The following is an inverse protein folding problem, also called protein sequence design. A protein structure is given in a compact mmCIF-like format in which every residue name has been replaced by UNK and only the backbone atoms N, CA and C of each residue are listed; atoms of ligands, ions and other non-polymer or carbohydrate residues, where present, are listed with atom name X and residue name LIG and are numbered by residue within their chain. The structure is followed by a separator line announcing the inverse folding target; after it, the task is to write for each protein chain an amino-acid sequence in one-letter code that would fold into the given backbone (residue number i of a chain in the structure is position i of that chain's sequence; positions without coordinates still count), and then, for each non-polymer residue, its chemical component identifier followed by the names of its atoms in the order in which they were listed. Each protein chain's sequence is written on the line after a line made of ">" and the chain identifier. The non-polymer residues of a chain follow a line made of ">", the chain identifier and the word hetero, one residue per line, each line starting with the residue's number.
data_IF_559590064657
#
_entry.id   IF_559590064657
#
_cell.length_a   1.000
_cell.length_b   1.000
_cell.length_c   1.000
_cell.angle_alpha   90.00
_cell.angle_beta   90.00
_cell.angle_gamma   90.00
#
_symmetry.space_group_name_H-M   'P 1'
#
loop_
_entity.id
_entity.type
_entity.pdbx_description
1 polymer ?
#
# COMPACT_ATOMS: atom_id res chain seq x y z
N UNK A 1 0.50 4.00 -28.13
CA UNK A 1 0.32 3.70 -29.44
C UNK A 1 1.10 4.56 -30.68
N UNK A 2 1.62 4.59 -31.20
CA UNK A 2 2.14 5.77 -32.38
C UNK A 2 1.11 6.16 -33.51
N UNK A 3 0.99 6.99 -33.98
CA UNK A 3 -0.05 7.18 -35.19
C UNK A 3 0.52 8.49 -35.61
N UNK A 4 0.38 8.91 -37.62
CA UNK A 4 1.03 9.90 -37.75
C UNK A 4 -0.65 11.03 -37.60
N UNK A 5 0.36 12.18 -36.55
CA UNK A 5 -0.77 13.46 -36.62
C UNK A 5 -0.41 14.59 -37.83
N UNK A 6 -1.27 14.99 -37.73
CA UNK A 6 -1.32 16.42 -38.75
C UNK A 6 -1.73 17.60 -38.30
N UNK A 7 0.13 18.03 -37.86
CA UNK A 7 0.36 19.08 -37.74
C UNK A 7 0.52 20.95 -37.84
N UNK A 8 0.06 20.59 -39.06
CA UNK A 8 -0.22 22.10 -40.00
C UNK A 8 0.00 21.35 -41.36
N UNK A 9 -0.29 22.57 -42.61
CA UNK A 9 -1.12 22.36 -43.52
C UNK A 9 0.08 21.18 -44.57
N UNK A 10 -0.62 20.05 -44.68
CA UNK A 10 0.14 19.05 -45.06
C UNK A 10 1.31 18.62 -44.46
N UNK A 11 2.05 18.62 -43.27
CA UNK A 11 2.35 18.13 -42.95
C UNK A 11 2.49 17.17 -41.37
N UNK A 12 2.47 15.98 -41.47
CA UNK A 12 2.66 14.86 -40.86
C UNK A 12 3.80 14.19 -39.61
N UNK A 13 3.07 14.30 -38.51
CA UNK A 13 4.14 13.81 -37.50
C UNK A 13 4.10 12.60 -36.79
N UNK A 14 4.56 11.82 -36.29
CA UNK A 14 4.47 11.19 -35.66
C UNK A 14 4.61 11.10 -33.89
N UNK A 15 3.63 10.67 -33.68
CA UNK A 15 2.59 11.29 -32.34
C UNK A 15 2.64 9.55 -31.14
N UNK A 16 2.99 9.74 -30.12
CA UNK A 16 2.40 8.77 -28.98
C UNK A 16 0.81 9.35 -29.12
N UNK A 17 -0.40 8.34 -29.18
CA UNK A 17 -1.68 8.72 -29.07
C UNK A 17 -1.57 7.81 -27.15
N UNK A 18 -2.21 9.03 -26.29
CA UNK A 18 -2.03 9.22 -24.67
C UNK A 18 -3.51 8.69 -24.11
N UNK A 19 -4.18 9.42 -24.72
CA UNK A 19 -5.73 9.15 -24.60
C UNK A 19 -6.71 9.55 -25.75
N UNK A 20 -7.58 8.28 -25.80
CA UNK A 20 -8.68 8.26 -27.01
C UNK A 20 -9.85 8.54 -26.08
N UNK A 21 -11.16 9.36 -26.40
CA UNK A 21 -11.87 9.90 -25.87
C UNK A 21 -12.86 8.79 -26.00
N UNK A 22 -14.13 8.20 -25.00
CA UNK A 22 -14.80 7.05 -25.25
C UNK A 22 -15.61 6.91 -26.45
N UNK A 23 -16.06 8.18 -27.37
CA UNK A 23 -16.94 8.47 -28.45
C UNK A 23 -15.76 8.03 -29.30
N UNK A 24 -14.35 7.51 -29.33
CA UNK A 24 -13.62 7.74 -30.33
C UNK A 24 -13.20 8.61 -30.85
N UNK A 25 -14.11 9.74 -30.80
CA UNK A 25 -13.78 10.88 -31.71
C UNK A 25 -12.53 12.08 -31.96
N UNK A 26 -12.23 11.98 -30.71
CA UNK A 26 -11.29 13.22 -29.90
C UNK A 26 -9.90 11.95 -29.39
N UNK A 27 -8.84 12.85 -29.50
CA UNK A 27 -7.64 11.98 -28.73
C UNK A 27 -6.58 13.51 -28.08
N UNK A 28 -5.85 13.18 -27.26
CA UNK A 28 -4.93 13.25 -27.07
C UNK A 28 -3.66 12.73 -27.34
N UNK A 29 -2.88 13.87 -28.40
CA UNK A 29 -1.83 12.66 -28.50
C UNK A 29 -0.01 14.15 -28.09
N UNK A 30 0.96 12.92 -27.95
CA UNK A 30 1.93 13.58 -27.86
C UNK A 30 3.30 13.81 -28.97
N UNK A 31 3.70 15.07 -29.71
CA UNK A 31 4.62 14.31 -30.56
C UNK A 31 5.91 14.01 -30.45
N UNK A 32 6.80 12.73 -31.01
CA UNK A 32 7.64 12.06 -30.95
C UNK A 32 9.05 13.38 -30.99
N UNK A 33 8.89 14.21 -31.49
CA UNK A 33 9.97 15.27 -31.63
C UNK A 33 9.93 16.68 -30.28
N UNK A 34 8.68 16.87 -29.79
CA UNK A 34 8.76 17.69 -29.35
C UNK A 34 8.02 17.25 -27.43
N UNK A 35 8.33 17.61 -26.50
CA UNK A 35 6.99 17.97 -25.08
C UNK A 35 6.09 18.30 -25.46
N UNK A 36 5.51 18.77 -26.62
CA UNK A 36 4.12 19.41 -27.00
C UNK A 36 3.03 18.41 -26.66
N UNK A 37 1.82 18.58 -25.88
CA UNK A 37 1.15 17.83 -25.81
C UNK A 37 -0.47 18.47 -26.68
N UNK A 38 -0.67 17.84 -27.48
CA UNK A 38 -2.13 18.15 -28.11
C UNK A 38 -3.27 17.40 -27.79
N UNK A 39 -4.04 18.42 -27.26
CA UNK A 39 -5.42 18.32 -26.87
C UNK A 39 -6.79 18.22 -27.92
N UNK A 40 -7.57 17.00 -28.08
CA UNK A 40 -8.79 17.61 -29.02
C UNK A 40 -8.28 17.11 -30.50
N UNK A 41 -7.64 16.29 -30.59
CA UNK A 41 -7.08 16.01 -31.74
C UNK A 41 -8.42 15.23 -32.16
N UNK A 42 -8.91 15.63 -34.13
CA UNK A 42 -9.59 15.38 -34.39
C UNK A 42 -9.28 14.13 -34.93
N UNK A 43 -9.94 12.48 -34.88
CA UNK A 43 -9.05 11.02 -34.73
C UNK A 43 -9.65 11.12 -36.59
N UNK A 44 -10.58 11.26 -37.02
CA UNK A 44 -11.35 11.48 -37.78
C UNK A 44 -10.19 12.28 -39.49
N UNK A 45 -10.06 13.65 -38.86
CA UNK A 45 -9.32 14.14 -39.76
C UNK A 45 -8.09 14.70 -39.70
N UNK A 46 -7.37 14.43 -38.49
CA UNK A 46 -6.21 14.48 -38.24
C UNK A 46 -5.39 13.17 -38.36
N UNK A 47 -5.84 12.16 -38.19
CA UNK A 47 -4.80 11.06 -37.56
C UNK A 47 -4.88 9.64 -38.75
N UNK A 48 -3.88 9.34 -39.79
CA UNK A 48 -3.55 8.16 -39.79
C UNK A 48 -4.01 7.22 -39.55
N UNK A 49 -4.62 6.60 -38.52
CA UNK A 49 -4.92 5.47 -38.14
C UNK A 49 -6.28 4.51 -38.43
N UNK A 50 -6.58 3.59 -38.32
CA UNK A 50 -8.01 2.96 -38.91
C UNK A 50 -8.82 3.02 -37.38
N UNK A 51 -10.29 3.41 -37.38
CA UNK A 51 -11.09 3.02 -36.04
C UNK A 51 -10.71 1.85 -35.18
N UNK A 52 -10.39 0.42 -36.47
CA UNK A 52 -10.43 -0.55 -35.62
C UNK A 52 -9.35 -0.66 -34.58
N UNK A 53 -7.88 0.23 -35.51
CA UNK A 53 -6.64 0.45 -34.35
C UNK A 53 -6.91 1.20 -33.05
N UNK A 54 -7.88 2.17 -32.83
CA UNK A 54 -7.63 3.07 -32.14
C UNK A 54 -9.38 2.09 -30.96
N UNK A 55 -10.08 1.41 -31.86
CA UNK A 55 -10.75 0.64 -30.82
C UNK A 55 -9.96 -0.11 -29.75
N UNK A 56 -9.36 -0.70 -30.65
CA UNK A 56 -8.38 -1.41 -29.82
C UNK A 56 -7.01 -0.89 -28.71
N UNK A 57 -7.24 -0.07 -29.18
CA UNK A 57 -6.64 0.71 -28.06
C UNK A 57 -7.17 1.21 -26.83
N UNK A 58 -8.84 1.34 -27.50
CA UNK A 58 -9.45 1.33 -25.73
C UNK A 58 -10.18 0.86 -25.14
N UNK A 59 -10.12 -0.78 -26.22
CA UNK A 59 -9.99 -2.18 -25.83
C UNK A 59 -8.78 -2.83 -24.78
N UNK A 60 -7.89 -2.19 -24.83
CA UNK A 60 -6.60 -2.07 -23.93
C UNK A 60 -6.18 -1.77 -22.47
N UNK A 61 -7.32 -0.28 -22.66
CA UNK A 61 -6.77 0.17 -21.30
C UNK A 61 -7.64 -0.46 -20.27
N UNK A 62 -6.24 -1.08 -18.99
CA UNK A 62 -6.65 -1.13 -17.70
C UNK A 62 -8.21 -0.62 -17.40
N UNK A 63 -9.02 -1.56 -17.48
CA UNK A 63 -9.55 -1.48 -16.54
C UNK A 63 -9.64 -1.79 -14.85
N UNK A 64 -10.95 -0.55 -14.47
CA UNK A 64 -10.46 -1.04 -12.89
C UNK A 64 -10.13 -2.17 -12.38
N UNK A 65 -11.37 -3.61 -12.78
CA UNK A 65 -11.21 -4.60 -12.31
C UNK A 65 -10.38 -4.96 -12.56
N UNK A 66 -8.94 -5.02 -13.37
CA UNK A 66 -7.65 -5.93 -13.46
C UNK A 66 -6.30 -5.14 -12.99
N UNK A 67 -7.04 -3.99 -12.25
CA UNK A 67 -5.66 -3.49 -11.32
C UNK A 67 -5.87 -3.67 -9.76
N UNK A 68 -5.71 -4.71 -10.02
CA UNK A 68 -5.71 -5.16 -8.27
C UNK A 68 -4.12 -4.80 -7.62
N UNK A 69 -4.46 -4.52 -6.32
CA UNK A 69 -2.87 -4.51 -5.98
C UNK A 69 -1.91 -5.18 -6.12
N UNK A 70 -0.69 -4.98 -6.06
CA UNK A 70 0.87 -5.96 -6.23
C UNK A 70 0.62 -6.35 -7.74
N UNK A 71 -0.47 -5.86 -9.02
CA UNK A 71 -0.43 -6.37 -10.08
C UNK A 71 0.79 -5.18 -10.90
N UNK A 72 1.84 -5.89 -11.19
CA UNK A 72 2.64 -4.87 -12.22
C UNK A 72 1.89 -3.95 -13.58
N UNK A 73 2.67 -3.21 -13.31
CA UNK A 73 1.75 -2.31 -15.09
C UNK A 73 3.32 -1.51 -15.47
N UNK A 74 2.76 -1.33 -16.80
CA UNK A 74 4.14 0.05 -17.12
C UNK A 74 3.52 1.10 -17.54
N UNK A 75 4.19 2.10 -17.02
CA UNK A 75 3.84 3.72 -17.78
C UNK A 75 4.75 4.53 -18.05
N UNK A 76 4.04 5.62 -18.47
CA UNK A 76 5.06 6.76 -19.09
C UNK A 76 5.13 8.31 -18.26
N UNK A 77 5.86 8.59 -17.27
CA UNK A 77 6.09 9.70 -16.73
C UNK A 77 5.82 11.44 -17.51
N UNK A 78 4.25 11.68 -17.26
CA UNK A 78 3.61 12.63 -18.05
C UNK A 78 3.99 13.90 -17.08
N UNK A 79 4.73 14.04 -15.96
CA UNK A 79 4.85 15.06 -15.18
C UNK A 79 5.47 14.55 -13.73
N UNK A 80 6.34 15.50 -13.46
CA UNK A 80 7.46 15.20 -12.08
C UNK A 80 7.11 16.71 -11.46
N UNK A 81 6.68 16.13 -9.97
CA UNK A 81 6.58 17.17 -8.73
C UNK A 81 7.91 16.77 -7.90
N UNK A 82 7.74 17.87 -6.87
CA UNK A 82 8.80 17.74 -6.05
C UNK A 82 8.47 16.71 -5.16
N UNK A 83 6.89 16.03 -4.93
CA UNK A 83 7.00 14.86 -4.14
C UNK A 83 6.55 13.84 -5.07
N UNK A 84 6.13 13.46 -6.17
CA UNK A 84 5.64 12.60 -6.72
C UNK A 84 6.10 13.09 -8.46
N UNK A 85 6.20 11.31 -8.87
CA UNK A 85 5.64 10.94 -10.71
C UNK A 85 4.40 10.85 -11.20
N UNK A 86 4.15 11.66 -12.10
CA UNK A 86 2.84 11.25 -12.65
C UNK A 86 3.00 10.42 -14.14
N UNK A 87 2.03 9.37 -13.99
CA UNK A 87 2.48 8.24 -14.77
C UNK A 87 1.12 7.78 -15.57
N UNK A 88 1.14 7.60 -16.83
CA UNK A 88 -0.25 7.14 -17.54
C UNK A 88 0.11 5.86 -17.69
N UNK A 89 -0.01 5.30 -17.05
CA UNK A 89 -1.04 3.79 -17.20
C UNK A 89 -2.06 2.95 -17.90
N UNK A 90 -2.28 4.16 -19.45
CA UNK A 90 -3.39 3.89 -19.93
C UNK A 90 -4.52 3.86 -19.22
N UNK A 91 -4.75 4.63 -17.85
CA UNK A 91 -5.80 4.55 -17.12
C UNK A 91 -6.95 6.01 -17.38
N UNK A 92 -8.29 6.10 -16.90
CA UNK A 92 -9.28 7.40 -16.87
C UNK A 92 -7.79 9.02 -16.37
N UNK A 93 -7.38 8.22 -15.26
CA UNK A 93 -6.38 9.50 -14.33
C UNK A 93 -5.05 8.94 -14.73
N UNK A 94 -4.21 9.80 -14.29
CA UNK A 94 -2.95 9.92 -14.30
C UNK A 94 -2.94 9.12 -12.63
N UNK A 95 -1.70 7.64 -12.86
CA UNK A 95 -1.68 7.17 -11.34
C UNK A 95 -0.29 7.97 -10.97
N UNK A 96 -0.33 7.91 -9.99
CA UNK A 96 0.87 8.91 -8.81
C UNK A 96 2.04 7.67 -8.89
N UNK A 97 3.06 7.53 -8.58
CA UNK A 97 4.33 6.70 -8.19
C UNK A 97 4.87 7.91 -7.47
N UNK A 98 4.62 7.58 -5.93
CA UNK A 98 5.53 8.20 -4.60
C UNK A 98 6.83 8.04 -4.68
N UNK A 99 7.59 8.89 -4.34
CA UNK A 99 9.23 8.50 -4.08
C UNK A 99 9.85 9.42 -3.00
N UNK A 100 10.69 8.61 -2.53
CA UNK A 100 11.66 9.60 -1.33
C UNK A 100 12.50 10.42 -2.52
N UNK A 101 12.83 11.55 -1.83
CA UNK A 101 13.30 12.63 -2.79
C UNK A 101 15.07 12.03 -3.37
N UNK A 102 15.56 10.84 -2.86
CA UNK A 102 16.91 10.16 -3.55
C UNK A 102 16.68 9.44 -5.11
N UNK A 103 15.31 9.31 -4.91
CA UNK A 103 14.76 8.55 -6.60
C UNK A 103 14.25 9.05 -7.51
N UNK A 104 13.84 10.75 -7.51
CA UNK A 104 13.78 11.42 -8.27
C UNK A 104 14.43 12.37 -9.56
N UNK A 105 15.84 11.97 -8.35
CA UNK A 105 17.05 13.14 -9.64
C UNK A 105 17.05 12.10 -10.97
N UNK A 106 16.91 11.31 -10.94
CA UNK A 106 16.78 10.22 -12.62
C UNK A 106 15.86 9.88 -13.17
N UNK A 107 14.82 10.39 -12.76
CA UNK A 107 13.00 10.33 -13.70
C UNK A 107 12.88 11.69 -14.62
N UNK A 108 12.74 11.45 -15.57
CA UNK A 108 12.50 12.29 -16.72
C UNK A 108 11.15 12.12 -16.96
N UNK A 109 10.06 13.45 -17.81
CA UNK A 109 9.24 12.96 -18.58
C UNK A 109 9.27 12.80 -19.81
N UNK A 110 8.38 11.87 -20.11
CA UNK A 110 8.79 10.91 -21.24
C UNK A 110 9.16 9.55 -20.71
N UNK A 111 9.85 9.11 -19.78
CA UNK A 111 10.62 8.07 -19.30
C UNK A 111 9.87 6.49 -19.25
N UNK A 112 9.82 5.89 -19.72
CA UNK A 112 9.07 4.41 -19.32
C UNK A 112 9.45 3.55 -17.99
N UNK A 113 8.49 3.89 -17.30
CA UNK A 113 9.03 2.69 -15.75
C UNK A 113 7.74 1.57 -15.21
N UNK A 114 8.07 0.80 -15.36
CA UNK A 114 7.80 -0.40 -14.59
C UNK A 114 7.59 -0.37 -12.97
N UNK A 115 6.01 -0.46 -12.76
CA UNK A 115 6.19 -0.37 -11.50
C UNK A 115 4.96 -0.97 -11.35
N UNK A 116 4.20 -1.11 -9.64
CA UNK A 116 3.34 -2.27 -9.54
C UNK A 116 2.17 -1.35 -8.56
N UNK A 117 0.67 -1.79 -8.99
CA UNK A 117 -0.17 -1.27 -8.71
C UNK A 117 -0.14 -0.88 -6.85
N UNK A 118 -0.24 -0.14 -6.31
CA UNK A 118 0.04 -0.12 -5.06
C UNK A 118 -1.76 -0.18 -3.89
N UNK A 119 -2.76 0.94 -4.45
CA UNK A 119 -4.29 1.28 -4.22
C UNK A 119 -4.56 2.26 -4.85
N UNK A 120 -5.56 2.46 -4.73
CA UNK A 120 -6.63 3.46 -5.42
C UNK A 120 -7.42 4.77 -4.32
N UNK A 121 -6.93 6.37 -4.44
CA UNK A 121 -7.14 6.76 -3.88
C UNK A 121 -7.22 7.96 -4.32
N UNK A 122 -8.40 8.48 -3.93
CA UNK A 122 -9.04 9.94 -4.37
C UNK A 122 -9.34 9.93 -6.11
N UNK A 123 -9.66 8.63 -6.21
CA UNK A 123 -10.21 7.98 -7.87
C UNK A 123 -8.81 8.27 -8.71
N UNK A 124 -7.34 8.36 -8.40
CA UNK A 124 -6.47 7.97 -8.56
C UNK A 124 -5.47 6.56 -8.13
N UNK A 125 -4.69 6.20 -9.17
CA UNK A 125 -4.13 4.94 -8.58
C UNK A 125 -2.56 5.37 -8.30
N UNK A 126 -2.19 4.57 -7.14
CA UNK A 126 -0.70 5.04 -6.70
C UNK A 126 -0.27 4.07 -6.65
N UNK A 127 1.22 4.20 -7.34
CA UNK A 127 2.02 3.11 -7.86
C UNK A 127 3.37 3.15 -6.74
N UNK A 128 4.17 1.63 -6.77
CA UNK A 128 5.01 1.61 -5.91
C UNK A 128 6.07 1.25 -7.30
N UNK A 129 7.58 1.34 -6.96
CA UNK A 129 8.26 0.80 -8.05
C UNK A 129 8.11 -0.94 -7.88
N UNK A 130 8.52 -1.59 -8.97
CA UNK A 130 8.74 -2.45 -9.30
C UNK A 130 9.49 -3.51 -8.14
N UNK A 131 9.05 -4.54 -7.69
CA UNK A 131 9.52 -5.37 -6.55
C UNK A 131 9.21 -4.62 -5.00
N UNK A 132 8.54 -3.47 -5.31
CA UNK A 132 8.07 -3.49 -3.73
C UNK A 132 7.19 -4.24 -2.95
N UNK A 133 6.23 -4.42 -3.75
CA UNK A 133 5.60 -5.41 -3.24
C UNK A 133 6.31 -6.96 -3.14
N UNK A 134 7.09 -7.05 -2.14
CA UNK A 134 6.89 -8.86 -1.95
C UNK A 134 5.65 -9.67 -0.91
N UNK A 135 5.60 -10.44 -1.24
CA UNK A 135 4.65 -11.57 -1.02
C UNK A 135 3.71 -11.01 0.50
N UNK A 136 4.61 -10.67 1.10
CA UNK A 136 3.56 -10.03 2.37
C UNK A 136 3.42 -8.81 2.49
N UNK A 137 3.69 -7.87 1.92
CA UNK A 137 3.26 -6.45 1.94
C UNK A 137 1.75 -5.91 1.06
N UNK A 138 1.47 -6.72 0.49
CA UNK A 138 -0.05 -6.53 -0.22
C UNK A 138 -0.81 -6.66 1.07
N UNK A 139 -0.54 -7.99 1.56
CA UNK A 139 -1.80 -7.79 2.82
C UNK A 139 -1.57 -6.88 3.66
N UNK A 140 -0.26 -6.10 3.77
CA UNK A 140 -0.43 -4.95 4.36
C UNK A 140 -0.66 -3.63 4.09
N UNK A 141 -0.77 -3.80 2.28
CA UNK A 141 -1.37 -2.51 2.06
C UNK A 141 -3.01 -2.55 2.03
N UNK A 142 -3.22 -3.68 2.03
CA UNK A 142 -4.87 -4.17 2.09
C UNK A 142 -5.33 -3.32 3.60
N UNK A 143 -4.44 -3.97 4.70
CA UNK A 143 -4.59 -3.48 5.91
C UNK A 143 -4.90 -1.66 6.44
N UNK A 144 -4.29 -0.94 5.55
CA UNK A 144 -4.14 0.47 5.04
C UNK A 144 -5.66 1.08 4.35
N UNK A 145 -5.80 0.13 3.89
CA UNK A 145 -7.24 0.63 2.74
C UNK A 145 -8.00 0.64 3.23
N UNK A 146 -8.39 0.23 4.61
CA UNK A 146 -9.50 0.13 4.93
C UNK A 146 -10.21 0.68 6.26
N UNK A 147 -9.53 2.07 6.76
CA UNK A 147 -9.92 2.16 7.94
C UNK A 147 -11.53 2.53 8.10
N UNK A 148 -12.12 2.77 9.14
CA UNK A 148 -11.90 2.95 10.37
C UNK A 148 -12.13 2.23 12.26
N UNK A 149 -13.14 0.57 11.51
CA UNK A 149 -13.54 0.17 12.34
C UNK A 149 -13.40 -0.74 13.80
N UNK A 150 -11.33 -0.10 13.77
CA UNK A 150 -10.82 -1.11 15.03
C UNK A 150 -11.08 -0.12 16.23
N UNK A 151 -11.90 1.40 16.22
CA UNK A 151 -11.32 1.75 17.59
C UNK A 151 -10.20 3.21 17.28
N UNK A 152 -10.23 3.77 18.35
CA UNK A 152 -9.17 4.99 18.06
C UNK A 152 -8.32 4.83 19.44
N UNK A 153 -7.22 4.73 19.45
CA UNK A 153 -6.07 4.49 20.31
C UNK A 153 -5.60 5.70 21.19
N UNK A 154 -5.89 6.09 21.94
CA UNK A 154 -5.15 7.28 22.38
C UNK A 154 -3.86 7.18 23.05
N UNK A 155 -2.73 8.48 22.32
CA UNK A 155 -1.00 8.23 23.04
C UNK A 155 -0.84 9.48 22.89
N UNK A 156 0.41 9.68 23.43
CA UNK A 156 1.29 10.93 23.21
C UNK A 156 2.81 10.44 22.52
N UNK A 157 2.61 12.15 21.44
CA UNK A 157 3.76 11.99 20.76
C UNK A 157 5.10 11.83 21.97
N UNK A 158 5.92 11.42 21.42
CA UNK A 158 7.33 11.20 21.76
C UNK A 158 8.49 11.69 20.92
N UNK A 159 8.20 11.45 19.95
CA UNK A 159 8.73 12.86 18.50
C UNK A 159 8.08 12.88 17.65
N UNK A 160 8.74 13.68 16.74
CA UNK A 160 8.03 14.17 14.66
C UNK A 160 8.76 14.62 14.20
N UNK A 161 8.70 13.43 12.87
CA UNK A 161 9.28 14.56 11.71
C UNK A 161 8.72 14.58 11.05
N UNK A 162 9.01 15.75 9.46
CA UNK A 162 8.37 16.11 8.66
C UNK A 162 7.00 15.24 7.96
N UNK A 163 7.35 13.70 8.32
CA UNK A 163 6.37 13.03 7.54
C UNK A 163 5.62 12.26 8.36
N UNK A 164 6.08 12.03 9.72
CA UNK A 164 5.30 11.33 10.43
C UNK A 164 5.63 11.86 12.24
N UNK A 165 4.51 11.13 13.35
CA UNK A 165 4.97 11.78 14.70
C UNK A 165 4.93 9.99 14.96
N UNK A 166 5.86 10.38 15.90
CA UNK A 166 6.20 8.62 16.92
C UNK A 166 5.60 8.83 18.09
N UNK A 167 4.35 8.16 18.13
CA UNK A 167 3.43 7.86 19.40
C UNK A 167 3.50 7.04 20.99
N UNK A 168 3.50 7.31 21.82
CA UNK A 168 3.31 6.15 23.08
C UNK A 168 1.77 5.81 23.01
N UNK A 169 1.70 4.97 22.47
CA UNK A 169 0.24 4.14 22.81
C UNK A 169 -0.38 3.37 24.04
N UNK A 170 -0.73 3.41 25.16
CA UNK A 170 -1.60 2.72 25.87
C UNK A 170 -2.14 1.71 25.26
N UNK A 171 -1.69 0.39 24.91
CA UNK A 171 -2.74 -0.62 24.49
C UNK A 171 -3.65 -0.92 25.62
N UNK A 172 -4.81 -1.31 25.12
CA UNK A 172 -5.89 -1.93 26.13
C UNK A 172 -5.45 -3.26 26.32
N UNK A 173 -5.33 -3.52 27.94
CA UNK A 173 -5.30 -4.66 28.68
C UNK A 173 -3.53 -4.56 28.45
N UNK A 174 -2.65 -4.05 28.37
CA UNK A 174 -1.05 -3.68 28.26
C UNK A 174 -0.90 -2.75 30.01
N UNK A 175 0.35 -3.70 30.77
CA UNK A 175 0.64 -2.39 31.63
C UNK A 175 1.80 -1.53 31.18
N UNK A 176 2.36 -1.85 29.99
CA UNK A 176 3.09 -1.37 28.91
C UNK A 176 2.60 -0.12 27.92
N UNK A 177 3.32 0.75 27.44
CA UNK A 177 3.27 1.41 25.90
C UNK A 177 3.84 1.15 25.46
N UNK A 178 3.56 0.86 24.06
CA UNK A 178 3.60 0.50 23.18
C UNK A 178 4.17 1.43 21.93
N UNK A 179 5.04 2.01 21.15
CA UNK A 179 5.28 2.57 20.20
C UNK A 179 5.24 2.63 18.70
N UNK A 180 4.60 3.56 18.27
CA UNK A 180 4.29 3.51 16.55
C UNK A 180 4.33 4.97 16.24
N UNK A 181 3.92 4.93 14.73
CA UNK A 181 3.95 6.13 13.72
C UNK A 181 2.53 6.01 13.35
N UNK A 182 2.14 7.49 13.15
CA UNK A 182 0.94 8.18 12.81
C UNK A 182 2.21 9.04 11.30
N UNK A 183 1.49 8.81 10.46
CA UNK A 183 2.05 9.68 9.11
C UNK A 183 1.32 11.39 9.18
N UNK A 184 2.08 11.25 7.96
CA UNK A 184 1.21 12.86 7.98
C UNK A 184 0.03 12.95 7.48
N UNK A 185 -0.67 12.55 6.08
CA UNK A 185 -1.56 12.08 5.46
C UNK A 185 -2.51 10.72 6.40
N UNK A 186 -2.28 10.25 7.69
CA UNK A 186 -3.53 10.14 8.56
C UNK A 186 -3.67 11.43 9.77
N UNK A 187 -2.71 12.09 10.08
CA UNK A 187 -3.28 12.97 11.30
C UNK A 187 -4.74 14.03 11.15
N UNK A 188 -4.45 14.53 9.75
CA UNK A 188 -6.20 14.99 9.57
C UNK A 188 -6.77 14.61 8.28
N UNK A 189 -8.25 14.76 7.94
CA UNK A 189 -8.67 15.20 6.40
C UNK A 189 -7.71 16.27 5.98
N UNK A 190 -7.13 15.47 4.43
CA UNK A 190 -6.55 16.71 3.81
C UNK A 190 -4.86 16.57 3.29
N UNK A 191 -4.21 17.79 2.97
CA UNK A 191 -2.40 17.76 3.33
C UNK A 191 -2.03 18.00 4.70
N UNK A 192 -1.34 16.86 4.96
CA UNK A 192 -0.34 17.76 6.12
C UNK A 192 1.04 17.87 4.81
N UNK A 193 1.81 18.83 5.33
CA UNK A 193 3.28 19.24 4.69
C UNK A 193 4.06 18.79 5.56
N UNK A 194 3.62 19.07 6.86
CA UNK A 194 4.80 18.91 8.30
C UNK A 194 4.26 18.82 9.57
N UNK A 195 4.24 17.40 9.87
CA UNK A 195 3.52 16.60 10.70
C UNK A 195 4.04 17.49 12.23
N UNK A 196 5.05 18.04 12.23
CA UNK A 196 5.84 19.21 13.42
C UNK A 196 5.22 19.97 13.46
N UNK A 197 3.96 20.89 12.51
CA UNK A 197 3.29 21.77 12.65
C UNK A 197 2.31 21.43 13.57
N UNK A 198 1.24 20.48 13.17
CA UNK A 198 0.51 19.98 13.67
C UNK A 198 0.55 18.91 15.12
N UNK A 199 1.64 18.98 15.95
CA UNK A 199 1.43 18.49 17.09
C UNK A 199 3.00 18.18 17.46
N UNK A 200 3.03 18.53 18.70
CA UNK A 200 4.45 18.62 19.53
C UNK A 200 4.92 17.46 20.09
N UNK A 201 6.08 17.08 21.09
CA UNK A 201 6.37 16.42 21.74
C UNK A 201 5.85 16.64 23.02
N UNK A 202 5.04 15.87 23.73
CA UNK A 202 4.27 16.01 24.45
C UNK A 202 2.86 15.47 24.21
N UNK A 203 2.50 16.27 23.54
CA UNK A 203 0.91 16.03 22.77
C UNK A 203 0.26 15.08 22.98
N UNK A 204 -1.53 15.00 23.02
CA UNK A 204 -2.11 13.94 22.84
C UNK A 204 -2.55 14.30 21.44
N UNK A 205 -2.60 12.76 21.42
CA UNK A 205 -2.99 12.29 19.58
C UNK A 205 -3.93 11.59 19.78
N UNK A 206 -4.97 11.20 18.74
CA UNK A 206 -6.36 10.28 18.51
C UNK A 206 -6.12 9.70 17.20
N UNK A 207 -5.50 9.20 16.73
CA UNK A 207 -5.43 7.82 15.98
C UNK A 207 -4.41 7.10 15.80
N UNK A 208 -4.27 5.96 16.35
CA UNK A 208 -3.46 4.93 16.11
C UNK A 208 -3.83 3.25 15.30
N UNK A 209 -4.18 3.51 14.59
CA UNK A 209 -4.49 2.28 13.63
C UNK A 209 -3.84 1.72 12.63
N UNK A 210 -2.19 1.80 12.51
CA UNK A 210 -1.86 1.08 11.44
C UNK A 210 -0.05 0.72 11.82
N UNK A 211 0.42 1.65 12.72
CA UNK A 211 1.81 1.02 13.22
C UNK A 211 2.34 0.63 14.38
N UNK A 212 2.05 -0.82 15.01
CA UNK A 212 2.91 -0.64 16.40
C UNK A 212 3.96 -1.80 16.21
N UNK A 213 4.91 -1.44 17.06
CA UNK A 213 6.48 -2.25 16.88
C UNK A 213 6.66 -2.63 18.41
N UNK A 214 6.90 -3.50 18.19
CA UNK A 214 7.60 -4.18 19.78
C UNK A 214 8.89 -3.35 19.61
N UNK A 215 10.09 -3.06 20.82
CA UNK A 215 11.12 -2.32 21.42
C UNK A 215 12.34 -3.43 20.45
N UNK A 216 13.14 -2.93 19.86
CA UNK A 216 13.88 -3.72 19.14
C UNK A 216 14.79 -4.89 20.07
N UNK A 217 14.60 -4.77 21.03
CA UNK A 217 15.54 -5.48 22.15
C UNK A 217 14.80 -7.04 22.35
N UNK A 218 13.28 -6.63 22.57
CA UNK A 218 12.14 -7.79 22.50
C UNK A 218 12.13 -8.77 21.22
N UNK A 219 12.21 -7.47 19.90
CA UNK A 219 11.80 -8.39 18.74
C UNK A 219 13.30 -9.50 18.64
N UNK A 220 14.47 -8.48 18.87
CA UNK A 220 15.69 -9.91 18.87
C UNK A 220 16.09 -10.77 19.96
N UNK A 221 15.20 -11.00 20.87
CA UNK A 221 15.26 -11.65 21.66
C UNK A 221 13.55 -12.64 21.62
N UNK A 222 12.68 -12.17 20.54
CA UNK A 222 12.32 -13.14 20.16
C UNK A 222 12.35 -13.89 18.61
N UNK A 223 13.68 -13.20 18.12
CA UNK A 223 14.16 -13.98 16.75
C UNK A 223 14.50 -15.14 16.95
N UNK A 224 15.38 -15.16 18.10
CA UNK A 224 15.79 -16.52 19.07
C UNK A 224 15.16 -17.76 19.23
N UNK A 225 13.79 -17.14 18.96
CA UNK A 225 12.68 -18.39 19.08
C UNK A 225 12.07 -18.86 17.78
N UNK A 226 12.42 -18.45 16.79
CA UNK A 226 11.87 -19.46 15.46
C UNK A 226 12.36 -20.77 15.33
N UNK A 227 10.99 -21.13 15.22
CA UNK A 227 10.91 -22.67 15.78
C UNK A 227 10.00 -23.43 15.82
N UNK A 228 9.92 -24.57 16.07
CA UNK A 228 8.05 -25.54 16.02
C UNK A 228 7.30 -24.98 17.56
N UNK A 229 8.15 -24.77 18.33
CA UNK A 229 7.72 -24.30 19.76
C UNK A 229 6.43 -23.37 19.95
N UNK A 230 4.89 -23.92 20.39
CA UNK A 230 3.94 -23.26 20.29
C UNK A 230 3.43 -22.73 21.64
N UNK A 231 3.09 -21.25 21.76
CA UNK A 231 3.01 -20.40 22.62
C UNK A 231 1.48 -20.05 22.92
N UNK A 232 1.19 -20.42 24.47
CA UNK A 232 -0.42 -19.78 24.42
C UNK A 232 -0.69 -18.17 24.13
N UNK A 233 -1.53 -17.92 23.51
CA UNK A 233 -1.69 -16.31 23.16
C UNK A 233 -3.09 -16.13 23.69
N UNK A 234 -3.31 -14.64 23.74
CA UNK A 234 -4.49 -14.45 23.68
C UNK A 234 -4.63 -12.99 22.94
N UNK A 235 -6.12 -13.34 21.98
CA UNK A 235 -6.68 -12.63 20.92
C UNK A 235 -6.82 -11.03 21.42
N UNK A 236 -6.13 -10.21 20.80
CA UNK A 236 -6.58 -8.82 21.70
C UNK A 236 -7.50 -8.10 20.74
N UNK A 237 -7.48 -7.75 19.26
CA UNK A 237 -8.04 -6.54 18.83
C UNK A 237 -8.19 -7.55 17.54
N UNK A 238 -9.30 -7.98 16.55
CA UNK A 238 -9.93 -8.39 15.70
C UNK A 238 -9.48 -6.90 14.06
N UNK A 239 -8.20 -7.27 13.11
CA UNK A 239 -8.73 -6.71 12.43
C UNK A 239 -9.02 -6.84 10.86
N UNK A 240 -9.76 -6.12 9.85
CA UNK A 240 -9.87 -6.75 8.52
C UNK A 240 -8.58 -7.53 8.48
N UNK A 241 -7.14 -7.44 8.51
CA UNK A 241 -6.32 -7.91 7.47
C UNK A 241 -5.92 -9.30 8.79
N UNK A 242 -6.00 -9.59 9.62
CA UNK A 242 -5.89 -10.51 11.30
C UNK A 242 -6.14 -9.99 12.35
N UNK A 243 -5.28 -10.66 13.43
CA UNK A 243 -5.37 -10.33 14.97
C UNK A 243 -4.09 -9.97 15.59
N UNK A 244 -4.57 -9.07 16.18
CA UNK A 244 -3.33 -8.64 17.28
C UNK A 244 -3.50 -10.02 18.44
N UNK A 245 -2.31 -10.66 18.49
CA UNK A 245 -2.15 -11.59 19.99
C UNK A 245 -1.28 -11.02 20.76
N UNK A 246 -1.79 -11.22 22.20
CA UNK A 246 -0.94 -11.32 22.94
C UNK A 246 -0.09 -12.21 23.29
N UNK A 247 0.92 -12.88 23.03
CA UNK A 247 1.90 -14.30 22.62
C UNK A 247 2.87 -14.14 23.75
N UNK A 248 2.20 -15.29 24.52
CA UNK A 248 3.43 -15.61 25.69
C UNK A 248 4.61 -15.77 25.35
N UNK A 249 5.69 -14.99 24.30
CA UNK A 249 7.03 -15.56 23.85
C UNK A 249 8.17 -15.67 25.03
N UNK A 250 7.89 -14.68 25.55
CA UNK A 250 8.71 -14.49 26.88
C UNK A 250 8.45 -14.49 28.47
N UNK A 251 8.86 -13.55 29.45
CA UNK A 251 8.30 -13.53 30.53
C UNK A 251 7.14 -12.80 31.14
N UNK A 252 7.28 -11.91 30.04
CA UNK A 252 5.59 -11.08 29.56
C UNK A 252 5.33 -11.21 28.25
N UNK A 253 4.00 -11.14 28.07
CA UNK A 253 3.14 -10.77 26.79
C UNK A 253 3.55 -10.13 25.93
N UNK A 254 3.70 -10.84 24.56
CA UNK A 254 4.88 -9.84 23.25
C UNK A 254 3.45 -9.55 22.49
N UNK A 255 3.10 -8.43 22.21
CA UNK A 255 2.38 -8.76 21.09
C UNK A 255 3.04 -8.69 19.58
N UNK A 256 2.10 -9.64 19.02
CA UNK A 256 2.01 -10.21 17.74
C UNK A 256 1.15 -10.26 16.77
N UNK A 257 1.72 -10.33 15.51
CA UNK A 257 0.39 -9.97 14.40
C UNK A 257 -0.14 -11.36 13.85
N UNK A 258 -1.08 -12.12 13.56
CA UNK A 258 -2.08 -13.23 13.29
C UNK A 258 -2.50 -12.76 12.10
N UNK A 259 -1.30 -13.09 10.84
CA UNK A 259 -2.38 -12.83 9.54
C UNK A 259 -3.69 -13.88 9.47
N UNK A 260 -4.78 -12.56 8.77
CA UNK A 260 -5.78 -13.27 9.09
C UNK A 260 -6.24 -14.53 7.28
N UNK A 261 -5.27 -14.41 6.55
CA UNK A 261 -4.78 -15.56 5.59
C UNK A 261 -4.50 -16.50 6.35
N UNK A 262 -2.84 -16.65 7.17
CA UNK A 262 -2.97 -17.40 8.24
C UNK A 262 -3.90 -18.43 9.00
N UNK A 263 -4.78 -18.03 9.48
CA UNK A 263 -5.89 -18.49 10.66
C UNK A 263 -7.15 -19.40 9.44
N UNK A 264 -7.18 -20.22 9.70
CA UNK A 264 -8.06 -21.26 9.54
C UNK A 264 -9.25 -20.83 9.88
N UNK A 265 -10.63 -21.14 8.76
CA UNK A 265 -11.93 -20.40 8.71
C UNK A 265 -12.44 -20.64 9.58
N UNK A 266 -12.68 -21.67 10.44
CA UNK A 266 -13.22 -22.08 11.57
C UNK A 266 -12.78 -21.13 12.35
N UNK A 267 -11.63 -21.35 12.80
CA UNK A 267 -10.62 -20.22 14.17
C UNK A 267 -11.07 -19.19 13.94
N UNK A 268 -11.02 -18.48 12.68
CA UNK A 268 -11.09 -17.04 12.48
C UNK A 268 -12.34 -16.62 12.67
N UNK A 269 -13.79 -17.66 12.64
CA UNK A 269 -14.82 -17.62 12.50
C UNK A 269 -15.53 -17.57 14.40
N UNK A 270 -14.67 -18.37 14.69
CA UNK A 270 -14.61 -18.10 16.71
C UNK A 270 -13.67 -17.45 17.14
N UNK A 271 -12.85 -16.59 16.70
CA UNK A 271 -11.70 -15.79 17.42
C UNK A 271 -12.59 -14.42 17.48
N UNK A 272 -12.71 -14.57 18.83
CA UNK A 272 -13.08 -12.83 19.24
C UNK A 272 -11.63 -12.55 20.57
N UNK A 273 -11.72 -10.67 20.78
CA UNK A 273 -11.21 -10.48 21.79
C UNK A 273 -11.01 -11.35 23.39
N UNK A 274 -9.91 -11.34 23.77
CA UNK A 274 -9.80 -12.40 24.72
C UNK A 274 -9.99 -14.08 24.21
N UNK A 275 -9.75 -14.30 23.38
CA UNK A 275 -9.87 -15.58 23.16
C UNK A 275 -8.55 -16.20 23.12
N UNK A 276 -8.16 -17.91 23.66
CA UNK A 276 -7.27 -18.45 23.57
C UNK A 276 -6.70 -18.88 22.35
N UNK A 277 -5.74 -19.02 21.98
CA UNK A 277 -5.02 -18.76 20.74
C UNK A 277 -3.45 -19.85 20.80
N UNK A 278 -3.14 -20.70 20.80
CA UNK A 278 -1.75 -21.07 20.60
C UNK A 278 -1.09 -20.76 19.18
N UNK A 279 0.00 -20.11 19.09
CA UNK A 279 0.91 -19.28 17.80
C UNK A 279 1.82 -19.76 18.19
N UNK A 280 3.03 -19.74 16.99
CA UNK A 280 4.06 -19.79 16.99
C UNK A 280 4.82 -19.05 16.30
N UNK A 281 6.04 -18.38 16.51
CA UNK A 281 6.31 -17.34 15.65
C UNK A 281 6.77 -17.31 14.50
N UNK A 282 6.35 -17.22 13.45
CA UNK A 282 6.55 -17.29 11.90
C UNK A 282 7.64 -16.43 11.21
N UNK A 283 7.67 -15.08 11.64
CA UNK A 283 8.76 -14.09 11.14
C UNK A 283 8.77 -13.32 12.10
N UNK A 284 10.09 -12.58 12.07
CA UNK A 284 10.15 -11.68 13.05
C UNK A 284 11.42 -10.03 12.19
N UNK A 285 10.55 -9.27 12.15
CA UNK A 285 11.15 -8.35 11.54
C UNK A 285 12.05 -7.38 12.49
N UNK A 286 12.94 -7.56 13.05
CA UNK A 286 14.01 -6.71 14.11
C UNK A 286 14.03 -5.11 13.83
N UNK A 287 14.22 -5.09 12.59
CA UNK A 287 14.15 -3.71 11.99
C UNK A 287 13.04 -2.82 12.08
N UNK A 288 11.86 -3.39 12.19
CA UNK A 288 10.69 -3.02 11.83
C UNK A 288 10.06 -3.23 13.61
N UNK A 289 10.27 -3.85 14.02
CA UNK A 289 9.71 -4.54 15.63
C UNK A 289 8.22 -4.98 15.57
N UNK A 290 8.49 -6.53 14.36
CA UNK A 290 7.06 -7.09 13.80
C UNK A 290 7.72 -8.00 14.43
N UNK A 291 6.53 -8.92 14.98
CA UNK A 291 6.58 -10.59 15.61
C UNK A 291 5.60 -10.86 14.45
N UNK A 292 5.51 -11.79 13.48
CA UNK A 292 4.48 -12.68 12.47
C UNK A 292 4.74 -13.51 12.99
N UNK A 293 3.13 -14.27 13.65
CA UNK A 293 3.00 -15.31 14.21
C UNK A 293 2.11 -16.40 13.17
N UNK A 294 2.24 -17.68 13.04
CA UNK A 294 1.17 -18.01 12.52
C UNK A 294 -0.06 -18.96 13.77
N UNK A 295 -0.89 -19.84 13.56
CA UNK A 295 -1.88 -20.15 14.16
C UNK A 295 -2.13 -21.56 13.50
N UNK A 296 -2.59 -22.85 14.56
CA UNK A 296 -2.57 -24.08 14.21
C UNK A 296 -4.02 -24.21 14.92
N UNK A 297 -5.12 -25.08 14.33
CA UNK A 297 -5.96 -25.38 15.35
C UNK A 297 -5.98 -26.11 16.31
N UNK A 298 -6.19 -25.84 17.63
CA UNK A 298 -5.99 -26.49 18.68
C UNK A 298 -7.00 -27.02 19.20
N UNK A 299 -7.57 -28.52 18.83
CA UNK A 299 -8.65 -29.16 19.07
C UNK A 299 -8.48 -29.74 20.58
N UNK A 300 -8.82 -29.89 21.55
CA UNK A 300 -8.99 -30.68 23.04
C UNK A 300 -7.10 -30.22 23.78
N UNK A 301 -6.47 -29.02 23.32
CA UNK A 301 -5.23 -28.90 24.27
C UNK A 301 -4.36 -29.80 23.47
N UNK A 302 -4.36 -30.33 21.77
CA UNK A 302 -3.78 -31.02 21.00
C UNK A 302 -3.52 -30.08 19.57
N UNK A 303 -2.20 -29.88 19.22
CA UNK A 303 -2.24 -29.18 17.83
C UNK A 303 -2.35 -30.20 16.93
N UNK A 304 -3.47 -30.01 15.93
CA UNK A 304 -4.37 -30.48 14.66
C UNK A 304 -3.44 -30.60 13.79
N UNK A 305 -2.49 -31.27 13.47
CA UNK A 305 -1.64 -31.79 12.12
C UNK A 305 -2.73 -31.86 11.22
N UNK A 306 -3.18 -31.45 9.93
CA UNK A 306 -3.74 -31.48 9.22
C UNK A 306 -3.24 -32.57 8.48
N UNK A 307 -3.73 -33.93 8.58
CA UNK A 307 -3.01 -34.99 7.98
C UNK A 307 -3.42 -35.01 6.46
N UNK A 308 -2.12 -34.81 5.65
CA UNK A 308 -2.89 -34.15 4.31
C UNK A 308 -3.22 -34.77 3.49
N UNK A 309 -3.99 -34.07 2.70
CA UNK A 309 -4.67 -34.47 1.45
C UNK A 309 -3.84 -34.07 0.29
#
# INVERSE_FOLDING_TARGET
>A
MFVDVLSGPKTWKSCRVLHVSPDGKLCIVRYTDSPNVVRNVDIKDRIRATPETLTLYNATRLDDASMAPGSPVTGVITNLKPYAAFVDISSEKEAVLGFTEANLSDLRVGQGVECEIATKRGGRWQLAPKGTFGLEEVALHRFHTQGPKAGWLAGRVVGAERYCLYVNVEAPGLSHTVWGEVYADQIRDGYVGDARLEYKVGDAVRDFSSSWKVCLDEARRVARLEGETWYDSTAQVVTSGGFLVLANLLEEPVPAFLPGAWVPRRLRQSLREGSKVSVRVADVDVGGGRIVVTSMPIENGVPFEDGGV
#
